data_IF_045907682558
#
_entry.id   IF_045907682558
#
_cell.length_a   1.000
_cell.length_b   1.000
_cell.length_c   1.000
_cell.angle_alpha   90.00
_cell.angle_beta   90.00
_cell.angle_gamma   90.00
#
_symmetry.space_group_name_H-M   'P 1'
#
loop_
_entity.id
_entity.type
_entity.pdbx_description
1 polymer ?
#
# COMPACT_ATOMS: atom_id res chain seq x y z
N UNK A 1 -16.96 5.61 3.53
CA UNK A 1 -16.93 4.66 4.71
C UNK A 1 -16.09 5.12 4.80
N UNK A 2 -15.69 4.50 6.31
CA UNK A 2 -14.27 4.83 6.95
C UNK A 2 -13.60 3.04 6.91
N UNK A 3 -12.57 2.78 6.60
CA UNK A 3 -12.07 1.76 6.77
C UNK A 3 -10.77 1.62 7.71
N UNK A 4 -10.53 0.68 9.49
CA UNK A 4 -9.35 0.73 9.74
C UNK A 4 -9.32 -0.04 9.81
N UNK A 5 -7.14 -0.56 9.53
CA UNK A 5 -6.90 -1.64 9.47
C UNK A 5 -5.77 -1.77 10.23
N UNK A 6 -5.88 -3.03 11.06
CA UNK A 6 -4.85 -3.55 11.95
C UNK A 6 -4.44 -4.15 11.22
N UNK A 7 -2.95 -4.78 11.39
CA UNK A 7 -2.36 -6.34 10.87
C UNK A 7 -2.89 -7.40 11.21
N UNK A 8 -3.85 -7.14 12.72
CA UNK A 8 -4.28 -8.23 12.86
C UNK A 8 -6.00 -7.95 13.01
N UNK A 9 -6.13 -7.13 12.39
CA UNK A 9 -7.69 -6.73 12.21
C UNK A 9 -8.11 -5.38 10.97
N UNK A 10 -9.31 -5.75 10.66
CA UNK A 10 -10.41 -5.17 9.83
C UNK A 10 -11.40 -4.49 10.35
N UNK A 11 -11.91 -3.23 10.15
CA UNK A 11 -13.13 -2.92 10.87
C UNK A 11 -13.63 -1.56 10.54
N UNK A 12 -14.89 -1.05 10.04
CA UNK A 12 -15.60 -0.20 8.94
C UNK A 12 -16.57 0.56 9.89
N UNK A 13 -16.99 1.71 9.27
CA UNK A 13 -17.94 2.44 9.80
C UNK A 13 -18.33 3.20 7.81
N UNK A 14 -20.05 2.95 8.08
CA UNK A 14 -21.35 3.42 6.67
C UNK A 14 -21.22 4.65 7.34
N UNK A 15 -21.64 5.92 6.19
CA UNK A 15 -22.07 7.13 6.49
C UNK A 15 -23.29 6.73 7.21
N UNK A 16 -24.29 7.50 7.96
CA UNK A 16 -24.95 7.09 8.50
C UNK A 16 -25.15 6.50 9.89
N UNK A 17 -23.70 5.62 10.26
CA UNK A 17 -23.91 4.89 11.19
C UNK A 17 -22.81 5.56 12.39
N UNK A 18 -23.57 5.19 13.92
CA UNK A 18 -22.66 6.01 14.80
C UNK A 18 -21.95 4.30 15.54
N UNK A 19 -21.77 3.36 15.05
CA UNK A 19 -21.20 2.13 15.65
C UNK A 19 -20.45 1.82 14.77
N UNK A 20 -19.02 0.78 14.84
CA UNK A 20 -17.93 0.37 14.43
C UNK A 20 -18.43 -0.92 14.03
N UNK A 21 -18.31 -1.65 12.70
CA UNK A 21 -18.42 -3.10 12.66
C UNK A 21 -16.76 -3.78 12.36
N UNK A 22 -16.96 -4.89 12.88
CA UNK A 22 -15.41 -6.00 12.84
C UNK A 22 -16.31 -6.84 11.44
N UNK A 23 -14.77 -6.48 10.47
CA UNK A 23 -15.38 -7.20 9.50
C UNK A 23 -14.02 -8.64 9.70
N UNK A 24 -13.13 -8.51 9.94
CA UNK A 24 -12.52 -9.96 9.92
C UNK A 24 -11.40 -9.32 11.51
N UNK A 25 -11.42 -10.13 12.71
CA UNK A 25 -10.53 -10.30 12.96
C UNK A 25 -9.46 -11.73 13.24
N UNK A 26 -8.49 -11.98 12.33
CA UNK A 26 -7.38 -12.33 12.14
C UNK A 26 -6.64 -13.01 13.75
N UNK A 27 -7.25 -14.88 13.42
CA UNK A 27 -6.67 -15.39 14.50
C UNK A 27 -5.44 -15.74 14.25
N UNK A 28 -4.71 -16.26 15.45
CA UNK A 28 -3.18 -16.59 15.89
C UNK A 28 -2.60 -17.42 15.16
N UNK A 29 -1.80 -17.30 14.17
CA UNK A 29 -1.46 -18.22 13.08
C UNK A 29 -1.83 -17.97 11.60
N UNK A 30 -2.92 -17.28 11.35
CA UNK A 30 -3.33 -16.72 10.02
C UNK A 30 -2.46 -15.34 9.76
N UNK A 31 -2.46 -15.04 8.04
CA UNK A 31 -2.00 -14.27 7.48
C UNK A 31 -2.47 -13.12 7.70
N UNK A 32 -1.26 -11.77 7.61
CA UNK A 32 -1.71 -10.67 8.32
C UNK A 32 -1.94 -9.42 7.09
N UNK A 33 -2.30 -8.21 7.58
CA UNK A 33 -3.45 -7.64 6.20
C UNK A 33 -2.17 -6.17 6.26
N UNK A 34 -1.50 -6.35 5.08
CA UNK A 34 -0.65 -4.90 4.85
C UNK A 34 -1.20 -3.54 4.38
N UNK A 35 -2.40 -3.69 3.36
CA UNK A 35 -3.22 -2.44 3.33
C UNK A 35 -4.37 -3.63 2.92
N UNK A 36 -5.23 -2.01 2.63
CA UNK A 36 -6.52 -2.05 2.04
C UNK A 36 -6.78 -0.78 1.60
N UNK A 37 -8.25 -1.06 0.66
CA UNK A 37 -8.19 -0.13 -0.42
C UNK A 37 -9.85 0.25 -0.55
N UNK A 38 -10.39 1.21 -0.66
CA UNK A 38 -11.91 1.02 -1.71
C UNK A 38 -11.81 1.35 -2.91
N UNK A 39 -12.67 0.21 -4.10
CA UNK A 39 -12.84 0.22 -5.13
C UNK A 39 -13.87 -0.59 -5.47
N UNK A 40 -14.60 0.61 -6.51
CA UNK A 40 -16.42 0.34 -7.13
C UNK A 40 -17.31 -0.13 -6.32
N UNK A 41 -17.23 0.69 -4.81
CA UNK A 41 -18.44 0.23 -3.84
C UNK A 41 -17.90 -1.08 -2.96
N UNK A 42 -16.64 -1.26 -3.51
CA UNK A 42 -16.43 -2.46 -2.61
C UNK A 42 -15.13 -2.16 -1.47
N UNK A 43 -14.86 -3.52 -0.57
CA UNK A 43 -13.86 -2.93 -0.14
C UNK A 43 -12.74 -4.13 -0.46
N UNK A 44 -11.08 -4.21 0.17
CA UNK A 44 -10.16 -4.43 -0.44
C UNK A 44 -9.19 -4.89 0.19
N UNK A 45 -8.72 -5.64 0.47
CA UNK A 45 -7.93 -5.77 1.57
C UNK A 45 -6.71 -6.54 1.09
N UNK A 46 -5.22 -6.44 1.29
CA UNK A 46 -3.98 -7.85 0.72
C UNK A 46 -3.34 -7.68 1.99
N UNK A 47 -2.88 -8.92 2.13
CA UNK A 47 -2.47 -9.43 3.02
C UNK A 47 -0.83 -9.40 3.18
N UNK A 48 0.31 -10.26 3.66
CA UNK A 48 1.22 -9.92 3.74
C UNK A 48 1.86 -11.06 2.92
N UNK A 49 1.34 -12.32 2.61
CA UNK A 49 1.73 -13.06 1.54
C UNK A 49 0.74 -12.47 0.31
N UNK A 50 0.14 -11.60 0.39
CA UNK A 50 -0.40 -10.95 -0.88
C UNK A 50 -1.49 -11.34 -1.60
N UNK A 51 -2.51 -12.82 -0.38
CA UNK A 51 -3.52 -12.70 -0.93
C UNK A 51 -4.11 -11.28 -1.01
N UNK A 52 -5.23 -11.12 -1.95
CA UNK A 52 -6.41 -10.35 -2.03
C UNK A 52 -8.01 -10.36 -1.61
N UNK A 53 -8.45 -10.31 -0.56
CA UNK A 53 -9.75 -10.35 -0.19
C UNK A 53 -10.36 -9.41 -0.95
N UNK A 54 -11.74 -9.48 -1.38
CA UNK A 54 -13.05 -8.57 -1.76
C UNK A 54 -13.82 -8.73 -0.26
N UNK A 55 -14.19 -7.40 0.28
CA UNK A 55 -15.11 -7.58 1.29
C UNK A 55 -16.62 -6.91 0.81
N UNK A 56 -17.57 -7.95 0.31
CA UNK A 56 -19.31 -7.29 0.61
C UNK A 56 -19.55 -7.25 1.94
N UNK A 57 -19.86 -6.10 2.09
CA UNK A 57 -20.07 -5.14 3.55
C UNK A 57 -21.46 -4.55 3.42
N UNK A 58 -22.84 -4.55 2.35
CA UNK A 58 -23.78 -4.33 2.40
C UNK A 58 -24.72 -5.73 2.37
N UNK A 59 -24.48 -6.53 2.36
CA UNK A 59 -25.17 -8.07 3.36
C UNK A 59 -26.03 -7.89 4.65
N UNK A 60 -27.27 -8.25 4.35
CA UNK A 60 -27.49 -7.98 5.97
C UNK A 60 -27.28 -9.14 7.04
N UNK A 61 -26.62 -9.98 6.16
CA UNK A 61 -25.97 -11.23 7.22
C UNK A 61 -24.55 -10.89 7.90
N UNK A 62 -24.10 -9.34 7.37
CA UNK A 62 -23.12 -8.75 8.05
C UNK A 62 -21.81 -9.31 7.18
N UNK A 63 -20.61 -8.67 7.25
CA UNK A 63 -19.72 -8.35 6.03
C UNK A 63 -18.87 -10.11 6.02
N UNK A 64 -19.23 -10.30 4.44
CA UNK A 64 -18.89 -11.35 3.81
C UNK A 64 -17.52 -11.39 2.94
N UNK A 65 -16.85 -12.10 2.86
CA UNK A 65 -15.60 -12.08 1.69
C UNK A 65 -15.33 -13.49 0.68
N UNK A 66 -14.59 -12.61 -0.28
CA UNK A 66 -14.36 -13.46 -1.03
C UNK A 66 -12.76 -13.61 -1.59
N UNK A 67 -12.07 -14.08 -1.60
CA UNK A 67 -11.23 -14.71 -2.08
C UNK A 67 -10.93 -14.10 -3.49
N UNK A 68 -10.11 -13.18 -3.70
CA UNK A 68 -9.73 -12.69 -5.41
C UNK A 68 -8.38 -13.14 -6.10
N UNK A 69 -7.34 -12.90 -5.49
CA UNK A 69 -6.11 -13.68 -5.72
C UNK A 69 -5.46 -14.53 -4.54
N UNK A 70 -5.22 -15.42 -4.38
CA UNK A 70 -4.60 -15.95 -3.32
C UNK A 70 -3.57 -16.31 -3.14
N UNK A 71 -3.06 -16.38 -1.53
CA UNK A 71 -1.96 -16.24 -1.31
C UNK A 71 -0.76 -16.79 -1.95
N UNK A 72 -0.10 -16.24 -2.48
CA UNK A 72 1.60 -16.81 -3.15
C UNK A 72 2.43 -16.51 -1.85
N UNK A 73 2.93 -17.99 -1.59
CA UNK A 73 4.30 -17.99 -0.93
C UNK A 73 5.76 -17.02 -1.42
N UNK A 74 5.10 -15.53 -1.14
CA UNK A 74 6.84 -14.96 -1.63
C UNK A 74 7.57 -15.48 -1.04
N UNK A 75 8.85 -16.01 -1.47
CA UNK A 75 10.00 -15.96 -0.60
C UNK A 75 11.15 -14.88 -0.86
N UNK A 76 10.66 -13.76 -1.15
CA UNK A 76 11.27 -12.71 -1.74
C UNK A 76 10.72 -11.76 -0.57
N UNK A 77 11.81 -10.67 -0.22
CA UNK A 77 12.22 -10.03 1.27
C UNK A 77 11.12 -8.98 0.31
N UNK A 78 9.71 -8.81 0.53
CA UNK A 78 8.83 -7.59 0.37
C UNK A 78 8.74 -6.57 1.47
N UNK A 79 9.06 -5.55 1.88
CA UNK A 79 8.83 -4.48 2.81
C UNK A 79 7.83 -3.87 3.00
N UNK A 80 6.84 -3.96 1.99
CA UNK A 80 5.79 -3.22 1.98
C UNK A 80 4.72 -3.52 0.71
N UNK A 81 3.25 -3.78 0.99
CA UNK A 81 2.28 -3.89 -0.16
C UNK A 81 1.43 -2.69 -0.28
N UNK A 82 0.74 -2.32 -0.91
CA UNK A 82 -0.12 -1.46 -1.29
C UNK A 82 -1.40 -1.57 -2.44
N UNK A 83 -2.14 -1.25 -1.97
CA UNK A 83 -3.65 -1.48 -3.00
C UNK A 83 -3.96 0.40 -3.25
N UNK A 84 -4.30 0.15 -4.82
CA UNK A 84 -4.75 1.69 -5.18
C UNK A 84 -5.82 1.25 -5.82
N UNK A 85 -7.15 1.92 -6.34
CA UNK A 85 -7.99 2.71 -6.96
C UNK A 85 -7.45 3.28 -7.74
N UNK A 86 -7.57 3.18 -9.00
CA UNK A 86 -7.06 3.81 -10.17
C UNK A 86 -8.40 4.77 -10.94
N UNK A 87 -8.20 5.68 -11.80
CA UNK A 87 -8.98 6.36 -12.56
C UNK A 87 -9.68 5.94 -13.69
N UNK A 88 -8.95 4.92 -14.16
CA UNK A 88 -9.25 4.07 -14.91
C UNK A 88 -10.25 2.83 -14.70
N UNK A 89 -10.25 2.18 -13.49
CA UNK A 89 -10.80 1.35 -13.27
C UNK A 89 -10.23 0.01 -12.97
N UNK A 90 -8.83 0.25 -12.99
CA UNK A 90 -7.99 -1.25 -12.67
C UNK A 90 -8.10 -0.74 -11.11
N UNK A 91 -8.35 -2.27 -10.19
CA UNK A 91 -6.85 -2.29 -8.85
C UNK A 91 -5.91 -2.64 -8.69
N UNK A 92 -4.75 -1.78 -8.48
CA UNK A 92 -3.77 -1.96 -8.51
C UNK A 92 -2.70 -2.49 -7.23
N UNK A 93 -1.85 -3.61 -6.86
CA UNK A 93 -0.81 -4.07 -5.92
C UNK A 93 0.12 -3.46 -6.46
N UNK A 94 0.64 -2.63 -5.25
CA UNK A 94 2.47 -2.11 -5.58
C UNK A 94 2.97 -3.25 -4.39
N UNK A 95 4.00 -3.71 -4.58
CA UNK A 95 5.23 -4.53 -3.66
C UNK A 95 6.54 -3.29 -4.03
N UNK A 96 6.93 -3.07 -2.82
CA UNK A 96 8.02 -2.49 -2.30
C UNK A 96 9.38 -3.56 -1.85
N UNK A 97 10.13 -3.69 -2.69
CA UNK A 97 11.27 -4.95 -2.73
C UNK A 97 12.09 -4.51 -2.17
N UNK A 98 13.43 -5.30 -1.28
CA UNK A 98 14.55 -5.00 -1.00
C UNK A 98 15.52 -5.40 -2.27
N UNK A 99 15.81 -4.71 -2.79
CA UNK A 99 16.78 -4.92 -3.55
C UNK A 99 18.53 -4.39 -3.75
N UNK A 100 19.22 -5.86 -3.28
CA UNK A 100 21.09 -5.32 -2.92
C UNK A 100 21.22 -4.96 -4.22
N UNK A 101 22.08 -3.50 -4.36
CA UNK A 101 22.62 -3.18 -5.14
C UNK A 101 22.08 -2.17 -5.91
N UNK A 102 20.87 -1.73 -5.50
CA UNK A 102 19.79 -0.37 -5.68
C UNK A 102 20.38 0.51 -4.84
N UNK A 103 20.32 1.99 -4.99
CA UNK A 103 21.32 3.46 -4.23
C UNK A 103 20.41 3.18 -2.86
N UNK A 104 19.20 3.14 -2.63
CA UNK A 104 18.45 3.03 -1.22
C UNK A 104 17.58 1.40 -1.17
N UNK A 105 18.24 0.37 -2.08
CA UNK A 105 18.11 -0.52 -1.73
C UNK A 105 16.35 -1.25 -1.81
N UNK A 106 15.51 0.08 -2.53
CA UNK A 106 14.17 -0.52 -3.11
C UNK A 106 13.67 -0.66 -4.23
N UNK A 107 13.01 -1.84 -4.78
CA UNK A 107 12.36 -1.43 -6.24
C UNK A 107 10.96 -1.77 -6.07
N UNK A 108 10.11 -0.99 -6.66
CA UNK A 108 8.95 -0.87 -6.99
C UNK A 108 8.31 -2.20 -8.05
N UNK A 109 7.45 -2.95 -7.75
CA UNK A 109 6.73 -3.69 -9.06
C UNK A 109 4.91 -3.24 -8.89
N UNK A 110 4.41 -3.18 -9.68
CA UNK A 110 3.15 -2.83 -9.68
C UNK A 110 2.59 -3.87 -10.85
N UNK A 111 1.30 -4.11 -9.94
CA UNK A 111 0.51 -5.18 -10.39
C UNK A 111 -1.01 -5.01 -10.84
N UNK A 112 -1.46 -5.58 -11.68
CA UNK A 112 -3.14 -5.23 -11.84
C UNK A 112 -3.63 -6.71 -11.18
N UNK A 113 -4.54 -6.16 -10.27
CA UNK A 113 -5.10 -7.40 -9.43
C UNK A 113 -6.31 -7.47 -10.47
N UNK A 114 -6.96 -9.26 -11.06
CA UNK A 114 -7.56 -9.32 -11.65
C UNK A 114 -7.95 -10.81 -10.52
N UNK A 115 -9.16 -11.51 -11.14
CA UNK A 115 -9.36 -12.72 -10.66
C UNK A 115 -8.46 -13.81 -10.52
N UNK A 116 -7.88 -14.59 -9.61
CA UNK A 116 -7.06 -15.90 -9.69
C UNK A 116 -5.34 -15.41 -10.21
N UNK A 117 -5.14 -14.14 -10.37
CA UNK A 117 -3.63 -13.50 -11.11
C UNK A 117 -3.68 -12.34 -10.85
N UNK A 118 -2.51 -11.91 -10.32
CA UNK A 118 -1.72 -10.43 -10.55
C UNK A 118 -1.28 -10.03 -12.00
N UNK A 119 -1.20 -9.58 -12.86
CA UNK A 119 -0.73 -9.20 -14.00
C UNK A 119 0.18 -7.90 -14.00
N UNK A 120 1.18 -7.83 -13.99
CA UNK A 120 2.54 -6.75 -14.00
C UNK A 120 2.18 -5.60 -14.79
N UNK A 121 2.57 -4.77 -14.65
CA UNK A 121 1.61 -3.69 -15.09
C UNK A 121 3.23 -2.65 -15.91
N UNK A 122 3.93 -2.15 -17.02
CA UNK A 122 5.17 -1.53 -17.59
C UNK A 122 4.80 -0.15 -16.86
N UNK A 123 6.13 0.49 -16.50
CA UNK A 123 6.08 2.00 -16.51
C UNK A 123 5.18 2.97 -16.76
N UNK A 124 4.97 2.50 -18.37
CA UNK A 124 5.02 3.19 -19.45
C UNK A 124 3.28 3.95 -19.48
N UNK A 125 2.75 2.94 -18.56
CA UNK A 125 0.85 2.90 -18.58
C UNK A 125 1.04 3.94 -17.03
N UNK A 126 1.77 4.60 -16.46
CA UNK A 126 1.56 5.57 -15.55
C UNK A 126 2.40 6.98 -16.31
N UNK A 127 2.39 7.15 -16.97
CA UNK A 127 2.92 8.25 -17.82
C UNK A 127 2.56 9.64 -17.64
N UNK A 128 0.99 9.73 -17.07
CA UNK A 128 0.25 10.51 -16.83
C UNK A 128 -0.31 10.66 -15.48
N UNK A 129 0.39 9.68 -14.72
CA UNK A 129 0.19 9.32 -13.43
C UNK A 129 1.35 9.19 -12.43
N UNK A 130 0.86 9.98 -10.81
CA UNK A 130 1.95 9.67 -10.36
C UNK A 130 0.95 8.33 -8.88
N UNK A 131 1.84 8.10 -7.99
CA UNK A 131 1.40 6.98 -6.92
C UNK A 131 1.74 7.33 -5.98
N UNK A 132 1.07 7.61 -4.81
CA UNK A 132 1.25 7.89 -3.23
C UNK A 132 1.29 6.65 -2.78
N UNK A 133 2.09 6.32 -2.14
CA UNK A 133 2.42 4.93 -1.36
C UNK A 133 2.51 5.78 -0.01
N UNK A 134 1.82 5.76 1.19
CA UNK A 134 1.43 5.90 2.07
C UNK A 134 1.10 4.72 3.29
N UNK A 135 1.03 4.80 4.36
CA UNK A 135 0.72 3.65 5.68
C UNK A 135 -0.47 3.65 5.88
N UNK A 136 -1.46 4.61 5.53
CA UNK A 136 -2.85 4.69 5.76
C UNK A 136 -3.80 4.44 4.74
N UNK A 137 -3.35 5.58 3.47
CA UNK A 137 -4.26 5.29 2.10
C UNK A 137 -2.96 5.68 1.27
N UNK A 138 -3.12 4.56 -0.24
CA UNK A 138 -2.65 4.77 -1.17
C UNK A 138 -3.38 5.15 -2.31
N UNK A 139 -2.79 5.73 -3.51
CA UNK A 139 -3.65 7.01 -4.61
C UNK A 139 -3.09 6.65 -5.71
N UNK A 140 -3.56 6.59 -6.81
CA UNK A 140 -3.48 6.91 -8.36
C UNK A 140 -3.75 8.31 -8.62
N UNK A 141 -3.29 9.16 -8.87
CA UNK A 141 -3.71 10.67 -8.76
C UNK A 141 -3.22 11.32 -10.18
N UNK A 142 -3.95 11.45 -11.54
CA UNK A 142 -3.77 12.38 -12.58
C UNK A 142 -2.97 13.96 -12.75
N UNK A 143 -1.70 13.29 -13.31
CA UNK A 143 -0.52 14.58 -13.27
C UNK A 143 -0.99 15.84 -14.19
N UNK A 144 -1.84 15.73 -14.68
CA UNK A 144 -2.82 16.80 -15.55
C UNK A 144 -3.67 17.41 -14.51
N UNK A 145 -4.17 17.32 -13.98
CA UNK A 145 -5.20 17.60 -12.23
C UNK A 145 -4.24 18.48 -11.61
N UNK A 146 -2.66 17.89 -11.20
CA UNK A 146 -1.95 18.75 -10.23
C UNK A 146 -0.71 19.16 -10.92
N UNK A 147 -0.41 20.03 -11.58
CA UNK A 147 0.75 20.34 -12.21
C UNK A 147 1.93 20.15 -11.78
N UNK A 148 1.95 20.59 -10.24
CA UNK A 148 3.15 20.41 -9.60
C UNK A 148 3.65 18.90 -9.18
N UNK A 149 3.05 17.86 -9.74
CA UNK A 149 3.12 16.44 -9.55
C UNK A 149 3.87 15.68 -11.12
N UNK A 150 5.07 15.14 -10.49
CA UNK A 150 5.68 14.05 -11.80
C UNK A 150 5.16 13.43 -12.39
N UNK A 151 4.44 12.90 -13.61
CA UNK A 151 3.90 11.54 -14.08
C UNK A 151 5.25 10.53 -13.56
N UNK A 152 4.74 9.35 -13.55
CA UNK A 152 5.90 8.06 -14.09
C UNK A 152 6.74 7.94 -12.44
N UNK A 153 5.81 8.61 -11.35
CA UNK A 153 6.52 8.87 -10.01
C UNK A 153 5.81 7.62 -8.84
N UNK A 154 6.65 7.59 -7.65
CA UNK A 154 6.10 7.09 -6.77
C UNK A 154 6.19 8.00 -5.91
N UNK A 155 5.73 8.36 -4.76
CA UNK A 155 5.87 9.23 -3.74
C UNK A 155 5.85 8.14 -2.62
N UNK A 156 6.49 8.14 -1.60
CA UNK A 156 6.49 6.60 -0.58
C UNK A 156 7.13 6.87 0.57
N UNK A 157 6.00 7.09 1.51
CA UNK A 157 6.31 7.65 2.66
C UNK A 157 7.17 7.09 3.57
N UNK A 158 6.96 5.52 3.70
CA UNK A 158 7.98 4.79 4.45
C UNK A 158 7.39 3.05 4.15
N UNK A 159 9.13 2.23 3.98
CA UNK A 159 8.35 0.64 4.13
C UNK A 159 8.45 0.33 5.61
N UNK A 160 6.94 -0.37 5.81
CA UNK A 160 6.44 -1.09 7.00
C UNK A 160 5.41 -2.21 6.69
N UNK A 161 6.18 -3.33 7.39
CA UNK A 161 5.93 -4.55 7.47
C UNK A 161 6.06 -5.17 8.12
N UNK A 162 5.32 -5.48 9.68
CA UNK A 162 6.13 -5.91 10.99
C UNK A 162 7.12 -7.48 10.65
N UNK A 163 6.67 -8.36 9.80
CA UNK A 163 7.60 -9.54 9.21
C UNK A 163 8.93 -8.75 8.23
N UNK A 164 8.67 -7.78 8.05
CA UNK A 164 9.77 -7.26 7.51
C UNK A 164 10.67 -6.27 8.33
N UNK A 165 10.81 -6.01 9.00
CA UNK A 165 11.14 -5.32 10.00
C UNK A 165 13.00 -5.78 10.36
N UNK A 166 13.18 -6.70 10.12
CA UNK A 166 14.67 -8.14 9.53
C UNK A 166 15.17 -7.31 8.54
N UNK A 167 14.34 -7.22 7.33
CA UNK A 167 14.77 -6.81 5.82
C UNK A 167 15.44 -5.42 5.89
N UNK A 168 14.29 -4.26 6.85
CA UNK A 168 14.80 -2.88 6.69
C UNK A 168 15.90 -2.44 7.07
N UNK A 169 16.60 -3.16 8.17
CA UNK A 169 18.16 -3.27 8.48
C UNK A 169 18.94 -3.39 7.59
N UNK A 170 18.36 -4.24 6.00
CA UNK A 170 19.12 -4.07 5.46
C UNK A 170 19.80 -3.22 4.45
N UNK A 171 18.96 -2.06 4.48
CA UNK A 171 18.69 -1.17 3.47
C UNK A 171 19.89 -0.17 3.41
N UNK A 172 20.74 0.08 2.41
CA UNK A 172 21.81 1.20 2.50
C UNK A 172 21.96 1.75 3.30
N UNK A 173 21.13 2.75 3.72
CA UNK A 173 20.66 3.65 4.09
C UNK A 173 19.61 3.77 4.93
N UNK A 174 19.21 4.61 6.25
CA UNK A 174 18.02 4.64 6.66
C UNK A 174 17.34 5.38 6.19
N UNK A 175 15.83 4.89 6.58
CA UNK A 175 14.71 5.55 5.92
C UNK A 175 14.32 6.73 7.05
N UNK A 176 14.02 8.14 6.16
CA UNK A 176 12.99 9.33 6.51
C UNK A 176 12.57 9.91 5.48
N UNK A 177 10.74 10.19 6.05
CA UNK A 177 10.25 11.24 5.52
C UNK A 177 9.87 10.39 3.86
N UNK A 178 9.09 11.07 3.39
CA UNK A 178 8.69 10.63 2.43
C UNK A 178 9.93 11.22 0.96
N UNK A 179 10.08 10.02 0.03
CA UNK A 179 10.74 9.88 -0.94
C UNK A 179 10.15 10.04 -2.42
N UNK A 180 10.76 10.70 -3.23
CA UNK A 180 9.90 10.40 -4.68
C UNK A 180 10.83 9.33 -5.69
N UNK A 181 10.49 8.24 -6.34
CA UNK A 181 10.54 7.12 -6.97
C UNK A 181 10.87 7.29 -8.11
N UNK A 182 11.74 7.50 -9.38
CA UNK A 182 11.08 7.95 -10.95
C UNK A 182 11.38 6.55 -11.09
N UNK A 183 10.35 6.33 -11.94
CA UNK A 183 10.24 4.68 -12.58
C UNK A 183 11.20 4.38 -13.47
N UNK A 184 11.65 5.44 -14.28
CA UNK A 184 12.21 5.23 -15.25
C UNK A 184 13.53 4.84 -15.13
N UNK A 185 13.87 6.03 -14.33
CA UNK A 185 15.49 5.94 -13.59
C UNK A 185 16.15 5.10 -12.51
N UNK A 186 14.43 4.80 -11.53
CA UNK A 186 14.91 3.91 -10.56
C UNK A 186 15.10 4.25 -9.46
N UNK A 187 15.38 5.57 -9.38
CA UNK A 187 16.10 6.20 -8.29
C UNK A 187 14.96 7.02 -7.47
N UNK A 188 15.63 7.17 -5.93
CA UNK A 188 15.21 7.82 -5.26
C UNK A 188 15.70 9.74 -5.16
N UNK A 189 14.78 10.02 -5.20
CA UNK A 189 15.33 11.61 -4.40
C UNK A 189 14.28 12.49 -3.70
N UNK A 190 14.84 12.85 -2.59
CA UNK A 190 14.31 13.63 -1.35
C UNK A 190 13.35 14.66 -2.29
N UNK A 191 12.29 14.41 -1.45
CA UNK A 191 11.21 15.28 -2.04
C UNK A 191 11.65 16.71 -0.65
N UNK A 192 12.24 17.00 0.21
CA UNK A 192 12.79 18.45 0.81
C UNK A 192 14.06 18.34 0.37
N UNK A 193 14.44 19.66 0.20
CA UNK A 193 15.54 20.30 -0.23
C UNK A 193 16.84 19.90 0.90
N UNK A 194 16.20 19.67 2.46
CA UNK A 194 16.95 19.39 3.38
C UNK A 194 16.79 17.57 3.31
N UNK A 195 18.07 16.65 3.81
CA UNK A 195 18.00 15.91 4.05
C UNK A 195 16.90 15.64 5.69
N UNK A 196 16.01 15.10 6.08
CA UNK A 196 15.81 15.16 7.54
C UNK A 196 16.99 13.56 7.57
N UNK A 197 17.12 13.71 9.24
CA UNK A 197 18.16 12.32 9.48
C UNK A 197 17.78 11.38 9.29
N UNK A 198 18.48 10.17 7.99
CA UNK A 198 18.28 8.96 7.92
C UNK A 198 18.34 8.04 9.30
N UNK A 199 17.08 8.19 9.57
CA UNK A 199 16.92 7.20 11.21
C UNK A 199 17.59 5.86 10.81
N UNK A 200 18.65 5.37 11.25
CA UNK A 200 19.75 4.25 11.48
C UNK A 200 19.11 3.50 12.57
N UNK A 201 18.07 3.76 13.30
CA UNK A 201 17.56 3.15 14.52
C UNK A 201 16.94 2.35 14.14
N UNK A 202 17.18 1.29 14.81
CA UNK A 202 16.82 -0.63 14.82
C UNK A 202 15.90 -0.31 15.73
N UNK A 203 15.06 1.10 16.08
CA UNK A 203 14.05 0.72 17.06
C UNK A 203 12.77 0.60 16.08
N UNK A 204 11.79 0.84 15.42
CA UNK A 204 10.51 1.01 15.04
C UNK A 204 9.73 2.36 15.82
N UNK A 205 10.60 3.85 15.94
CA UNK A 205 10.12 4.51 16.41
C UNK A 205 8.65 4.63 15.74
N UNK A 206 7.41 4.66 16.76
CA UNK A 206 6.13 4.28 17.04
C UNK A 206 5.37 4.17 15.68
N UNK A 207 5.21 3.22 15.23
CA UNK A 207 4.37 2.71 14.01
C UNK A 207 3.68 3.70 14.04
N UNK A 208 3.32 4.78 12.59
CA UNK A 208 3.16 6.05 12.36
C UNK A 208 1.90 5.78 12.69
N UNK A 209 1.12 6.86 13.29
CA UNK A 209 -0.15 6.61 13.83
C UNK A 209 -0.50 8.28 12.62
N UNK A 210 -0.24 8.05 11.47
CA UNK A 210 -0.51 8.56 10.72
C UNK A 210 -2.25 8.19 10.30
N UNK A 211 -2.96 9.41 10.37
CA UNK A 211 -4.71 9.21 10.15
C UNK A 211 -5.10 10.41 8.56
N UNK A 212 -5.78 9.58 7.58
CA UNK A 212 -5.53 10.69 6.71
C UNK A 212 -7.36 9.99 6.03
N UNK A 213 -8.32 10.33 6.74
CA UNK A 213 -9.77 10.70 6.11
C UNK A 213 -9.79 11.15 4.81
N UNK A 214 -10.70 10.56 3.96
CA UNK A 214 -10.94 11.46 2.77
C UNK A 214 -12.60 11.12 2.58
N UNK A 215 -13.16 12.49 3.17
CA UNK A 215 -14.54 12.14 2.68
C UNK A 215 -14.78 12.55 1.63
N UNK A 216 -15.46 11.92 0.57
CA UNK A 216 -16.18 12.47 -0.46
C UNK A 216 -15.66 12.71 -1.29
N UNK A 217 -15.60 12.16 -3.01
CA UNK A 217 -15.65 12.17 -4.24
C UNK A 217 -16.72 11.99 -4.78
#
# INVERSE_FOLDING_TARGET
>A
MIIQRDNDWLSFVKSGQSKWQVASSTIMGRDRYADCAYHYGRFYAVTFHGMVEQWDIDDLNGATRKVVVAAEIHAGPILSRHLLSTTWGDLLQVHAHLEIGYPDGIRFQIHKVSQDRCKRLPRKDFIDHALFLGLNHSACLPTKKFPKLRGQCIYYSAPWMVISLEWLSRLPHGWGGVKTYDLKTRKFEHVFPFPLPDCKRSTPDPTPYEVWITPNM
#
